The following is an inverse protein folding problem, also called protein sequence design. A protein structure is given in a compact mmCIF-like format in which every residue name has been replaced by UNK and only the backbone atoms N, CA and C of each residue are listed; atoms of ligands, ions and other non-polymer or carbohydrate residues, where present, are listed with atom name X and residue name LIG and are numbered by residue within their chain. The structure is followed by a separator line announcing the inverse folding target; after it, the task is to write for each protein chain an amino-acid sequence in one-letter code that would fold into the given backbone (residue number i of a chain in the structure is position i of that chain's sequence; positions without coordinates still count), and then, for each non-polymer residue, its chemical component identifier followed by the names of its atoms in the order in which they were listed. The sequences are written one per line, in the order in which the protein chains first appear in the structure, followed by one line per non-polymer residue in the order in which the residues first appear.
data_IF_306898859303
#
_entry.id   IF_306898859303
#
_cell.length_a   1.000
_cell.length_b   1.000
_cell.length_c   1.000
_cell.angle_alpha   90.00
_cell.angle_beta   90.00
_cell.angle_gamma   90.00
#
_symmetry.space_group_name_H-M   'P 1'
#
loop_
_entity.id
_entity.type
_entity.pdbx_description
1 polymer ?
#
# COMPACT_ATOMS: atom_id res chain seq x y z
N UNK A 1 5.53 4.21 -21.50
CA UNK A 1 4.93 3.22 -20.16
C UNK A 1 3.59 3.60 -20.12
N UNK A 2 3.20 1.97 -20.58
CA UNK A 2 1.71 1.79 -20.66
C UNK A 2 1.43 1.42 -19.39
N UNK A 3 0.51 2.18 -18.43
CA UNK A 3 -0.25 1.87 -17.43
C UNK A 3 -1.11 0.94 -17.76
N UNK A 4 -1.38 0.21 -16.97
CA UNK A 4 -2.65 -1.09 -17.35
C UNK A 4 -3.23 -0.89 -15.68
N UNK A 5 -4.29 -0.22 -15.65
CA UNK A 5 -5.43 -0.61 -14.61
C UNK A 5 -5.34 -1.95 -14.51
N UNK A 6 -4.63 -2.79 -14.05
CA UNK A 6 -5.28 -4.45 -13.74
C UNK A 6 -4.47 -5.04 -12.99
N UNK A 7 -5.36 -5.70 -11.91
CA UNK A 7 -5.01 -6.19 -10.49
C UNK A 7 -3.20 -6.66 -11.34
N UNK A 8 -2.35 -6.37 -10.26
CA UNK A 8 -1.06 -6.78 -9.87
C UNK A 8 -0.15 -6.60 -9.01
N UNK A 9 -1.25 -7.01 -7.78
CA UNK A 9 -0.55 -7.10 -6.23
C UNK A 9 -1.19 -8.61 -5.66
N UNK A 10 -0.26 -9.63 -5.74
CA UNK A 10 -0.78 -11.00 -5.22
C UNK A 10 -1.04 -10.72 -4.19
N UNK A 11 -2.29 -11.93 -3.26
CA UNK A 11 -2.87 -11.85 -2.21
C UNK A 11 -1.87 -11.89 -1.12
N UNK A 12 -1.02 -12.46 -0.70
CA UNK A 12 0.19 -12.20 0.39
C UNK A 12 0.70 -10.67 0.35
N UNK A 13 0.82 -9.83 -0.81
CA UNK A 13 1.55 -8.90 -0.51
C UNK A 13 0.51 -7.60 -0.18
N UNK A 14 -1.09 -7.83 -0.94
CA UNK A 14 -2.12 -7.34 -0.08
C UNK A 14 -2.40 -7.47 0.95
N UNK A 15 -1.75 -8.28 2.01
CA UNK A 15 -2.13 -8.79 3.14
C UNK A 15 -1.23 -8.09 4.06
N UNK A 16 0.30 -7.89 3.51
CA UNK A 16 1.41 -7.31 4.20
C UNK A 16 0.59 -6.07 3.86
N UNK A 17 0.52 -5.42 3.05
CA UNK A 17 -0.12 -3.60 2.55
C UNK A 17 -0.82 -3.48 3.34
N UNK A 18 -1.81 -4.11 3.59
CA UNK A 18 -3.34 -4.20 5.04
C UNK A 18 -2.69 -4.08 6.33
N UNK A 19 -1.86 -5.01 6.93
CA UNK A 19 -1.26 -5.05 8.19
C UNK A 19 -0.19 -3.84 8.05
N UNK A 20 0.39 -3.68 7.16
CA UNK A 20 1.80 -2.48 7.75
C UNK A 20 0.56 -1.01 7.44
N UNK A 21 -0.55 -0.80 6.75
CA UNK A 21 -1.20 0.29 6.45
C UNK A 21 -2.21 0.42 7.69
N UNK A 22 -2.54 -1.12 8.72
CA UNK A 22 -3.14 -0.78 9.72
C UNK A 22 -2.44 -0.49 11.03
N UNK A 23 -1.48 -0.81 11.02
CA UNK A 23 -0.14 -0.40 11.57
C UNK A 23 0.34 1.07 12.17
N UNK A 24 0.70 1.67 10.71
CA UNK A 24 0.99 3.24 10.58
C UNK A 24 -0.43 3.64 11.02
N UNK A 25 -1.52 3.51 11.24
CA UNK A 25 -2.99 4.21 11.28
C UNK A 25 -2.59 4.23 12.70
N UNK A 26 -2.98 3.14 13.74
CA UNK A 26 -3.21 2.75 14.94
C UNK A 26 -1.84 3.61 15.32
N UNK A 27 -0.43 4.02 15.15
CA UNK A 27 0.70 4.78 15.20
C UNK A 27 0.35 6.20 15.14
N UNK A 28 -0.67 6.79 13.51
CA UNK A 28 -0.76 8.13 13.69
C UNK A 28 -1.79 8.64 14.56
N UNK A 29 -2.64 7.29 15.02
CA UNK A 29 -3.94 8.12 15.99
C UNK A 29 -3.96 7.40 17.77
N UNK A 30 -3.51 6.28 17.63
CA UNK A 30 -3.07 5.89 19.19
C UNK A 30 -2.12 6.10 19.60
N UNK A 31 -0.95 6.64 19.39
CA UNK A 31 0.32 7.22 19.98
C UNK A 31 -0.06 9.14 20.23
N UNK A 32 1.15 9.66 21.03
CA UNK A 32 1.15 11.05 20.92
C UNK A 32 2.20 11.53 20.30
N UNK A 33 2.20 11.64 19.00
CA UNK A 33 3.08 12.41 18.00
C UNK A 33 3.26 13.75 18.43
N UNK A 34 4.40 14.15 18.53
CA UNK A 34 5.03 15.69 19.06
C UNK A 34 4.63 16.90 17.83
N UNK A 35 4.95 15.77 16.87
CA UNK A 35 5.52 16.55 15.59
C UNK A 35 3.85 16.15 14.61
N UNK A 36 3.27 17.23 14.31
CA UNK A 36 1.77 16.78 13.96
C UNK A 36 2.16 16.77 12.03
N UNK A 37 3.22 17.38 11.76
CA UNK A 37 3.71 16.92 10.33
C UNK A 37 3.59 15.61 9.90
N UNK A 38 4.42 14.93 10.82
CA UNK A 38 4.93 13.37 11.10
C UNK A 38 3.70 12.31 11.06
N UNK A 39 2.51 12.90 11.92
CA UNK A 39 1.37 12.23 12.18
C UNK A 39 0.58 12.40 10.91
N UNK A 40 0.36 13.20 10.51
CA UNK A 40 -0.37 13.57 9.22
C UNK A 40 0.18 12.30 8.58
N UNK A 41 1.53 12.79 7.91
CA UNK A 41 2.33 11.74 6.79
C UNK A 41 2.04 9.93 7.25
N UNK A 42 2.32 9.87 8.26
CA UNK A 42 2.26 8.27 9.09
C UNK A 42 0.62 7.78 8.63
N UNK A 43 -0.13 9.13 8.63
CA UNK A 43 -1.65 8.89 8.19
C UNK A 43 -2.39 8.77 6.94
N UNK A 44 -1.58 9.12 6.22
CA UNK A 44 -1.31 9.49 4.65
C UNK A 44 -0.99 8.28 3.89
N UNK A 45 0.41 7.95 4.64
CA UNK A 45 0.94 6.57 4.20
C UNK A 45 0.52 5.08 4.75
N UNK A 46 -0.04 5.34 5.81
CA UNK A 46 -1.57 3.97 6.30
C UNK A 46 -2.38 3.88 5.18
N UNK A 47 -2.95 4.67 4.88
CA UNK A 47 -4.22 5.07 4.06
C UNK A 47 -3.72 4.57 2.29
N UNK A 48 -2.79 5.00 2.15
CA UNK A 48 -2.17 4.98 0.84
C UNK A 48 -2.15 3.12 0.64
N UNK A 49 -1.53 2.81 1.61
CA UNK A 49 -0.80 1.27 1.91
C UNK A 49 -2.29 0.80 2.14
N UNK A 50 -3.36 0.53 2.70
CA UNK A 50 -4.42 0.14 2.86
C UNK A 50 -5.14 0.18 1.46
N UNK A 51 -5.51 0.94 0.93
CA UNK A 51 -5.75 1.60 -0.73
C UNK A 51 -5.47 0.79 -1.61
N UNK A 52 -4.20 0.56 -1.38
CA UNK A 52 -3.49 -0.67 -2.79
C UNK A 52 -3.25 -1.77 -2.36
N UNK A 53 -3.70 -2.00 -1.09
CA UNK A 53 -3.81 -3.37 -0.65
C UNK A 53 -5.70 -4.22 -0.85
N UNK A 54 -6.56 -3.24 -0.82
CA UNK A 54 -7.49 -3.15 -0.79
C UNK A 54 -8.05 -3.74 -2.48
N UNK A 55 -7.36 -2.23 -3.09
CA UNK A 55 -7.02 -2.94 -4.61
C UNK A 55 -6.44 -4.01 -5.40
N UNK A 56 -5.88 -4.09 -4.61
CA UNK A 56 -4.60 -4.94 -5.37
C UNK A 56 -3.93 -4.54 -6.42
N UNK A 57 -3.82 -3.18 -6.43
CA UNK A 57 -3.58 -2.92 -7.45
C UNK A 57 -1.97 -1.65 -6.97
N UNK A 58 -1.22 -1.64 -7.43
CA UNK A 58 0.38 -0.67 -6.73
C UNK A 58 0.27 0.07 -8.35
N UNK A 59 0.84 1.01 -8.29
CA UNK A 59 0.52 2.40 -9.31
C UNK A 59 2.10 2.34 -9.40
N UNK A 60 3.17 1.96 -8.88
CA UNK A 60 4.65 1.69 -8.81
C UNK A 60 4.95 0.46 -9.61
N UNK A 61 4.46 -0.59 -9.30
CA UNK A 61 4.42 -2.02 -9.85
C UNK A 61 4.30 -1.87 -11.41
N UNK A 62 2.86 -1.28 -11.41
CA UNK A 62 2.34 -1.12 -12.78
C UNK A 62 3.41 -0.24 -13.69
N UNK A 63 4.18 0.67 -13.14
CA UNK A 63 5.18 2.03 -13.85
C UNK A 63 6.62 0.65 -13.97
N UNK A 64 7.02 0.00 -13.09
CA UNK A 64 7.93 -0.60 -13.16
C UNK A 64 7.88 -1.84 -14.02
N UNK A 65 6.13 -2.33 -14.41
CA UNK A 65 6.28 -3.76 -14.98
C UNK A 65 6.39 -4.66 -13.80
N UNK A 66 6.25 -4.60 -13.17
CA UNK A 66 6.11 -6.00 -11.92
C UNK A 66 4.99 -6.42 -11.39
N UNK A 67 5.02 -7.46 -11.10
CA UNK A 67 3.39 -8.14 -10.88
C UNK A 67 3.89 -9.32 -9.64
N UNK A 68 3.49 -8.95 -8.63
CA UNK A 68 3.01 -10.63 -7.35
C UNK A 68 1.97 -11.00 -7.43
N UNK A 69 1.45 -11.34 -8.37
CA UNK A 69 0.13 -11.84 -8.45
C UNK A 69 0.54 -12.80 -8.77
N UNK A 70 0.63 -14.73 -8.10
CA UNK A 70 1.14 -15.88 -8.33
C UNK A 70 0.18 -15.99 -9.76
N UNK A 71 0.98 -16.48 -10.85
CA UNK A 71 0.02 -16.13 -12.76
C UNK A 71 0.69 -15.50 -13.17
N UNK A 72 1.93 -14.31 -12.70
CA UNK A 72 2.09 -13.49 -14.03
C UNK A 72 3.63 -13.58 -14.62
N UNK A 73 3.86 -14.70 -14.59
CA UNK A 73 5.26 -14.90 -14.93
C UNK A 73 4.46 -15.04 -16.81
N UNK A 74 4.68 -13.96 -17.63
CA UNK A 74 4.96 -14.43 -19.11
C UNK A 74 6.38 -13.54 -19.49
#
# INVERSE_FOLDING_TARGET
MQLKFKPNVGHIDRLIRLFLGAQLLLLAFLFPIAAPITQSLLAILGIWQMVQGLLGYCLVYDLLGYSTLKAALK
#
